data_IF_915294601666
#
_entry.id   IF_915294601666
#
_cell.length_a   1.000
_cell.length_b   1.000
_cell.length_c   1.000
_cell.angle_alpha   90.00
_cell.angle_beta   90.00
_cell.angle_gamma   90.00
#
_symmetry.space_group_name_H-M   'P 1'
#
loop_
_entity.id
_entity.type
_entity.pdbx_description
1 polymer ?
#
# COMPACT_ATOMS: atom_id res chain seq x y z
N UNK A 1 -16.81 11.85 -21.35
CA UNK A 1 -16.80 11.39 -19.58
C UNK A 1 -17.14 12.39 -18.72
N UNK A 2 -18.19 11.97 -17.44
CA UNK A 2 -17.61 12.76 -16.30
C UNK A 2 -16.93 12.24 -15.52
N UNK A 3 -16.07 13.36 -15.25
CA UNK A 3 -14.65 12.89 -14.09
C UNK A 3 -15.59 11.74 -12.95
N UNK A 4 -16.79 12.38 -11.91
CA UNK A 4 -17.40 12.18 -11.29
C UNK A 4 -18.83 12.17 -11.43
N UNK A 5 -19.30 11.17 -11.17
CA UNK A 5 -21.12 11.22 -11.57
C UNK A 5 -21.93 11.45 -10.47
N UNK A 6 -21.62 11.32 -9.07
CA UNK A 6 -22.33 11.75 -7.76
C UNK A 6 -21.94 13.38 -7.81
N UNK A 7 -20.16 13.76 -8.02
CA UNK A 7 -20.17 15.13 -7.10
C UNK A 7 -19.95 15.84 -8.35
N UNK A 8 -20.39 17.46 -8.31
CA UNK A 8 -20.00 18.12 -9.64
C UNK A 8 -18.94 19.13 -9.22
N UNK A 9 -17.66 17.95 -9.02
CA UNK A 9 -16.07 18.32 -8.47
C UNK A 9 -15.13 18.07 -10.18
N UNK A 10 -13.89 18.97 -10.33
CA UNK A 10 -13.60 18.95 -11.09
C UNK A 10 -12.30 18.47 -11.02
N UNK A 11 -11.96 19.04 -9.81
CA UNK A 11 -10.52 18.24 -9.47
C UNK A 11 -10.61 16.71 -8.58
N UNK A 12 -9.41 16.03 -9.09
CA UNK A 12 -9.03 14.77 -8.54
C UNK A 12 -8.75 14.85 -7.47
N UNK A 13 -8.81 13.31 -6.61
CA UNK A 13 -8.61 13.03 -5.14
C UNK A 13 -7.28 13.49 -5.26
N UNK A 14 -6.72 13.88 -3.91
CA UNK A 14 -5.59 14.57 -3.15
C UNK A 14 -4.83 12.95 -2.57
N UNK A 15 -3.60 12.83 -2.86
CA UNK A 15 -2.89 11.57 -2.35
C UNK A 15 -2.27 11.70 -0.79
N UNK A 16 -2.82 12.57 0.21
CA UNK A 16 -2.27 12.72 1.78
C UNK A 16 -2.90 12.32 2.25
N UNK A 17 -4.80 11.89 2.00
CA UNK A 17 -5.65 11.33 3.00
C UNK A 17 -5.59 9.58 2.83
N UNK A 18 -5.02 9.31 3.58
CA UNK A 18 -5.34 7.54 3.24
C UNK A 18 -5.14 6.98 4.59
N UNK A 19 -5.53 5.40 5.12
CA UNK A 19 -5.35 4.66 6.00
C UNK A 19 -5.36 3.61 5.88
N UNK A 20 -4.22 2.46 6.46
CA UNK A 20 -3.94 1.30 6.34
C UNK A 20 -4.64 0.40 7.48
N UNK A 21 -5.00 -0.66 7.02
CA UNK A 21 -5.48 -1.58 8.15
C UNK A 21 -5.39 -3.10 7.38
N UNK A 22 -4.71 -4.15 8.52
CA UNK A 22 -4.70 -5.52 8.57
C UNK A 22 -5.24 -6.26 9.78
N UNK A 23 -5.25 -7.41 10.11
CA UNK A 23 -5.69 -8.31 11.08
C UNK A 23 -7.50 -7.12 11.87
N UNK A 24 -7.96 -6.32 11.23
CA UNK A 24 -8.80 -6.18 11.45
C UNK A 24 -9.32 -4.53 12.17
N UNK A 25 -7.23 -4.02 12.14
CA UNK A 25 -6.98 -3.41 12.76
C UNK A 25 -6.76 -1.75 11.78
N UNK A 26 -6.98 -0.83 12.15
CA UNK A 26 -6.12 0.21 11.88
C UNK A 26 -4.58 0.53 12.04
N UNK A 27 -4.01 0.76 11.51
CA UNK A 27 -2.44 1.15 11.32
C UNK A 27 -2.43 2.36 12.07
N UNK A 28 -2.08 2.88 13.07
CA UNK A 28 -1.98 4.37 13.64
C UNK A 28 -0.30 5.00 12.90
N UNK A 29 -0.97 6.09 12.39
CA UNK A 29 0.38 6.80 12.36
C UNK A 29 1.62 7.12 11.19
N UNK A 30 0.94 5.91 9.87
CA UNK A 30 1.79 5.54 8.87
C UNK A 30 1.67 7.07 7.88
N UNK A 31 2.81 7.26 7.56
CA UNK A 31 2.96 8.74 6.63
C UNK A 31 3.26 8.53 5.24
N UNK A 32 3.48 7.50 5.02
CA UNK A 32 3.81 7.22 3.54
C UNK A 32 3.55 6.10 3.26
N UNK A 33 2.72 5.49 2.17
CA UNK A 33 2.79 4.38 1.29
C UNK A 33 3.44 4.57 -0.43
N UNK A 34 4.40 3.47 -0.49
CA UNK A 34 4.36 3.71 -2.02
C UNK A 34 3.60 3.43 -3.08
N UNK A 35 3.53 3.67 -4.09
CA UNK A 35 2.53 3.27 -5.17
C UNK A 35 2.50 1.60 -5.56
N UNK A 36 1.68 0.93 -5.66
CA UNK A 36 1.33 -0.35 -5.60
C UNK A 36 1.89 -0.40 -8.07
N UNK A 37 2.35 -1.36 -7.95
CA UNK A 37 2.64 -1.18 -9.64
C UNK A 37 2.42 -2.81 -10.24
N UNK A 38 1.99 -2.76 -10.92
CA UNK A 38 1.94 -4.72 -11.71
C UNK A 38 2.22 -4.42 -13.25
N UNK A 39 3.75 -5.54 -13.36
CA UNK A 39 4.39 -5.13 -14.88
C UNK A 39 3.94 -6.48 -15.17
N UNK A 40 3.56 -6.63 -16.80
CA UNK A 40 3.42 -7.76 -17.21
C UNK A 40 4.57 -7.58 -19.09
N UNK A 41 5.43 -8.88 -18.86
CA UNK A 41 6.08 -8.75 -19.59
C UNK A 41 6.04 -8.82 -21.33
N UNK A 42 6.32 -8.22 -22.03
CA UNK A 42 6.10 -9.15 -23.49
C UNK A 42 7.40 -9.39 -24.23
N UNK A 43 6.95 -10.76 -24.15
CA UNK A 43 7.41 -12.30 -25.11
C UNK A 43 7.36 -11.48 -26.31
N UNK A 44 8.01 -11.28 -27.62
CA UNK A 44 8.07 -10.99 -29.04
C UNK A 44 8.64 -12.47 -29.35
N UNK A 45 7.57 -12.65 -30.43
CA UNK A 45 7.85 -14.03 -31.54
C UNK A 45 7.90 -13.52 -33.02
N UNK A 46 8.34 -14.40 -33.48
CA UNK A 46 8.44 -14.00 -35.55
C UNK A 46 8.24 -14.86 -36.12
N UNK A 47 7.73 -15.52 -36.64
CA UNK A 47 8.02 -16.44 -37.86
C UNK A 47 8.64 -16.37 -38.75
N UNK A 48 9.44 -17.16 -39.67
CA UNK A 48 9.96 -17.25 -40.70
C UNK A 48 9.47 -16.59 -42.16
N UNK A 49 7.92 -16.59 -41.95
CA UNK A 49 7.36 -16.24 -43.61
C UNK A 49 7.03 -14.80 -43.08
N UNK A 50 6.61 -14.65 -41.81
CA UNK A 50 5.92 -13.11 -41.26
C UNK A 50 6.64 -11.95 -42.10
N UNK A 51 6.29 -10.84 -42.83
CA UNK A 51 6.73 -9.86 -42.63
C UNK A 51 7.03 -8.53 -42.39
N UNK A 52 8.62 -8.60 -41.81
CA UNK A 52 9.42 -7.73 -41.13
C UNK A 52 8.82 -7.50 -39.82
N UNK A 53 7.86 -8.09 -38.98
CA UNK A 53 7.18 -7.06 -38.01
C UNK A 53 7.03 -8.39 -37.02
N UNK A 54 7.00 -7.87 -35.66
CA UNK A 54 7.32 -9.19 -34.59
C UNK A 54 5.51 -9.34 -34.05
N UNK A 55 5.24 -10.45 -33.54
CA UNK A 55 4.09 -10.40 -32.79
C UNK A 55 4.39 -10.25 -31.03
N UNK A 56 3.86 -10.02 -30.53
CA UNK A 56 3.61 -9.59 -29.43
C UNK A 56 2.39 -10.00 -28.69
N UNK A 57 3.35 -10.80 -27.50
CA UNK A 57 2.13 -12.11 -26.42
C UNK A 57 2.75 -11.44 -25.16
N UNK A 58 1.69 -11.47 -24.09
CA UNK A 58 1.99 -11.16 -22.63
C UNK A 58 2.53 -12.23 -22.04
N UNK A 59 3.41 -12.02 -21.32
CA UNK A 59 4.70 -13.11 -20.31
C UNK A 59 4.20 -12.98 -18.83
N UNK A 60 5.27 -13.00 -18.03
CA UNK A 60 4.74 -12.99 -16.85
C UNK A 60 4.50 -11.93 -16.49
N UNK A 61 3.80 -12.25 -14.94
CA UNK A 61 3.42 -10.78 -14.58
C UNK A 61 4.50 -10.89 -13.13
N UNK A 62 4.37 -9.52 -12.34
CA UNK A 62 4.95 -9.20 -11.12
C UNK A 62 3.99 -8.01 -10.33
N UNK A 63 4.49 -8.25 -9.35
CA UNK A 63 4.06 -7.51 -8.55
C UNK A 63 4.89 -6.66 -7.52
N UNK A 64 5.10 -5.06 -7.90
CA UNK A 64 6.69 -4.53 -7.19
C UNK A 64 6.17 -4.56 -5.89
N UNK A 65 6.99 -4.48 -4.89
CA UNK A 65 7.55 -4.87 -3.68
C UNK A 65 6.21 -3.11 -3.44
N UNK A 66 5.73 -3.15 -1.55
CA UNK A 66 4.89 -1.67 -1.42
C UNK A 66 5.85 -1.63 -0.58
N UNK A 67 6.13 -0.34 -0.14
CA UNK A 67 6.61 0.16 1.31
C UNK A 67 5.74 0.80 2.25
N UNK A 68 5.79 0.64 3.55
CA UNK A 68 4.76 1.35 4.39
C UNK A 68 6.16 2.28 5.42
N UNK A 69 5.58 3.44 5.86
CA UNK A 69 6.65 4.62 6.46
C UNK A 69 5.57 4.71 7.88
N UNK A 70 6.12 4.90 8.85
CA UNK A 70 5.50 5.71 10.10
C UNK A 70 6.74 6.08 10.79
N UNK A 71 5.83 6.84 12.16
CA UNK A 71 6.77 7.59 13.16
C UNK A 71 7.30 6.68 14.05
N UNK A 72 8.25 7.04 14.41
CA UNK A 72 8.87 5.81 15.54
C UNK A 72 7.93 6.02 16.64
N UNK A 73 7.41 4.88 17.37
CA UNK A 73 6.58 5.21 18.84
C UNK A 73 6.68 3.98 19.43
N UNK A 74 5.99 3.96 20.92
CA UNK A 74 5.97 2.44 21.55
C UNK A 74 5.14 1.21 20.65
N UNK A 75 4.24 1.77 20.16
CA UNK A 75 3.91 0.40 19.04
C UNK A 75 5.02 -0.40 18.16
N UNK A 76 5.11 -1.57 19.00
CA UNK A 76 5.48 -2.63 18.00
C UNK A 76 5.07 -3.70 16.70
N UNK A 77 4.01 -2.97 16.14
CA UNK A 77 3.21 -4.09 15.59
C UNK A 77 4.14 -4.08 14.12
N UNK A 78 5.07 -3.09 13.71
CA UNK A 78 5.80 -2.92 12.37
C UNK A 78 6.90 -4.50 13.09
N UNK A 79 7.44 -4.48 14.09
CA UNK A 79 8.28 -5.36 14.55
C UNK A 79 7.90 -6.83 14.94
N UNK A 80 6.63 -6.81 15.21
CA UNK A 80 5.96 -8.03 15.42
C UNK A 80 5.50 -8.73 14.31
N UNK A 81 5.74 -7.84 13.47
CA UNK A 81 5.67 -8.30 11.62
C UNK A 81 6.24 -9.24 10.79
N UNK A 82 7.75 -8.02 11.36
CA UNK A 82 8.58 -8.64 10.57
C UNK A 82 9.34 -9.52 11.55
N UNK A 83 9.21 -9.93 12.29
CA UNK A 83 10.13 -11.07 13.50
C UNK A 83 8.77 -12.12 12.64
N UNK A 84 7.88 -12.33 12.54
CA UNK A 84 7.44 -13.33 12.08
C UNK A 84 7.94 -14.29 10.87
N UNK A 85 8.22 -13.44 9.97
CA UNK A 85 9.22 -13.95 9.13
C UNK A 85 10.61 -14.67 9.36
N UNK A 86 11.02 -13.87 10.61
CA UNK A 86 12.60 -14.15 11.10
C UNK A 86 12.46 -14.02 12.61
N UNK A 87 12.49 -14.49 13.52
CA UNK A 87 12.63 -13.91 14.60
C UNK A 87 14.30 -14.06 15.45
N UNK A 88 14.96 -13.08 15.56
CA UNK A 88 16.17 -13.63 15.77
C UNK A 88 16.32 -13.57 17.40
N UNK A 89 16.65 -14.84 17.86
CA UNK A 89 16.56 -15.59 18.89
C UNK A 89 15.61 -16.54 19.24
N UNK A 90 14.65 -16.90 18.44
CA UNK A 90 13.80 -17.79 18.71
C UNK A 90 14.53 -19.14 18.46
N UNK A 91 13.77 -20.46 19.66
CA UNK A 91 14.46 -21.26 19.88
C UNK A 91 14.71 -22.33 18.69
N UNK A 92 15.54 -23.30 17.89
CA UNK A 92 15.45 -24.16 16.99
C UNK A 92 14.32 -24.68 16.64
N UNK A 93 13.86 -23.95 15.57
CA UNK A 93 12.32 -24.88 14.88
C UNK A 93 11.09 -23.71 15.32
N UNK A 94 11.43 -22.01 15.53
CA UNK A 94 10.93 -21.47 16.25
C UNK A 94 11.03 -20.02 15.34
N UNK A 95 12.19 -20.04 14.56
CA UNK A 95 12.94 -18.67 13.89
C UNK A 95 11.86 -18.19 12.94
N UNK A 96 11.09 -18.72 12.46
CA UNK A 96 9.71 -18.23 11.59
C UNK A 96 8.50 -18.96 11.76
N UNK A 97 7.50 -17.91 11.88
CA UNK A 97 6.05 -18.43 11.82
C UNK A 97 5.73 -18.45 10.89
N UNK A 98 5.60 -19.94 10.45
CA UNK A 98 5.15 -20.79 8.72
C UNK A 98 3.58 -20.36 8.77
N UNK A 99 2.53 -20.09 10.23
CA UNK A 99 1.04 -19.84 9.83
C UNK A 99 0.34 -18.45 9.49
N UNK A 100 1.59 -17.71 9.76
CA UNK A 100 0.57 -16.27 9.87
C UNK A 100 2.02 -15.38 9.51
N UNK A 101 2.77 -14.91 9.18
CA UNK A 101 3.68 -14.42 8.60
C UNK A 101 3.23 -13.74 7.26
N UNK A 102 2.30 -14.01 6.17
CA UNK A 102 1.48 -13.23 5.11
C UNK A 102 0.34 -12.82 6.03
N UNK A 103 -0.04 -11.67 5.20
CA UNK A 103 -1.25 -11.39 5.78
C UNK A 103 -1.88 -10.45 4.50
N UNK A 104 -3.45 -10.14 4.66
CA UNK A 104 -4.19 -9.41 3.75
C UNK A 104 -4.14 -7.70 4.43
N UNK A 105 -3.76 -7.23 3.11
CA UNK A 105 -4.10 -5.43 3.77
C UNK A 105 -5.32 -5.36 3.12
N UNK A 106 -5.60 -3.71 3.69
CA UNK A 106 -6.68 -2.88 3.19
C UNK A 106 -6.17 -1.46 3.12
N UNK A 107 -5.89 -0.54 2.06
CA UNK A 107 -5.49 0.73 1.93
C UNK A 107 -6.52 1.45 1.07
N UNK A 108 -6.97 2.41 2.04
CA UNK A 108 -7.93 3.18 1.60
C UNK A 108 -7.84 4.38 1.81
N UNK A 109 -8.49 5.32 0.50
CA UNK A 109 -8.05 6.48 -0.01
C UNK A 109 -9.26 7.08 0.36
N UNK A 110 -8.91 8.65 1.14
CA UNK A 110 -10.10 9.38 1.54
C UNK A 110 -10.23 10.65 0.84
N UNK A 111 -11.04 11.36 0.65
CA UNK A 111 -11.41 12.69 0.18
C UNK A 111 -11.09 13.82 1.47
N UNK A 112 -10.64 14.79 0.96
CA UNK A 112 -10.73 16.07 2.06
C UNK A 112 -11.86 16.16 3.08
N UNK A 113 -12.47 15.37 3.34
CA UNK A 113 -13.83 15.07 4.31
C UNK A 113 -13.98 13.95 5.13
N UNK A 114 -12.64 13.20 4.81
CA UNK A 114 -12.15 11.88 5.71
C UNK A 114 -13.48 11.02 5.11
N UNK A 115 -14.25 11.05 4.01
CA UNK A 115 -15.13 9.93 3.69
C UNK A 115 -14.14 8.62 2.55
N UNK A 116 -14.49 7.80 2.70
CA UNK A 116 -13.61 6.60 2.11
C UNK A 116 -13.78 6.83 0.78
N UNK A 117 -13.09 7.13 -0.10
CA UNK A 117 -13.40 7.21 -1.56
C UNK A 117 -12.96 5.80 -2.72
N UNK A 118 -12.01 5.30 -2.05
CA UNK A 118 -11.48 4.18 -2.88
C UNK A 118 -10.42 3.22 -1.83
N UNK A 119 -10.37 1.94 -2.02
CA UNK A 119 -9.92 0.99 -1.35
C UNK A 119 -9.18 0.07 -2.24
N UNK A 120 -7.96 -0.34 -1.73
CA UNK A 120 -7.22 -1.17 -2.75
C UNK A 120 -7.24 -2.77 -1.84
N UNK A 121 -7.22 -3.66 -1.83
CA UNK A 121 -6.91 -5.13 -1.15
C UNK A 121 -5.87 -5.51 -1.77
N UNK A 122 -4.61 -5.49 -0.47
CA UNK A 122 -3.70 -6.43 -1.10
C UNK A 122 -3.47 -7.61 -0.65
N UNK A 123 -3.03 -8.79 -1.45
CA UNK A 123 -3.03 -10.09 -0.84
C UNK A 123 -1.74 -10.56 -0.31
N UNK A 124 -1.87 -11.60 0.84
CA UNK A 124 -0.74 -12.43 0.87
C UNK A 124 0.68 -11.44 0.82
N UNK A 125 1.05 -10.30 1.47
CA UNK A 125 2.08 -9.59 1.61
C UNK A 125 2.45 -10.21 2.70
N UNK A 126 3.99 -10.16 3.09
CA UNK A 126 5.23 -10.60 4.14
C UNK A 126 6.19 -9.24 4.22
N UNK A 127 6.65 -9.16 5.33
CA UNK A 127 8.04 -8.19 5.40
C UNK A 127 9.10 -8.73 4.82
N UNK A 128 9.47 -8.07 3.76
CA UNK A 128 11.32 -8.78 3.36
C UNK A 128 12.01 -7.82 3.74
N UNK A 129 11.89 -6.73 4.40
CA UNK A 129 12.46 -5.79 4.58
C UNK A 129 12.04 -4.77 6.14
N UNK A 130 12.68 -4.64 7.52
CA UNK A 130 12.54 -3.44 8.67
C UNK A 130 13.42 -2.91 8.71
N UNK A 131 13.26 -1.71 8.87
CA UNK A 131 14.15 -0.88 9.26
C UNK A 131 13.62 -0.23 10.80
N UNK A 132 14.07 -0.42 11.72
CA UNK A 132 13.42 -0.32 12.97
C UNK A 132 13.60 1.55 13.22
N UNK A 133 14.62 2.27 13.03
CA UNK A 133 15.20 3.59 12.85
C UNK A 133 15.92 3.88 12.17
N UNK A 134 15.75 5.31 11.39
CA UNK A 134 16.56 5.76 10.62
C UNK A 134 17.93 6.16 11.13
N UNK A 135 18.77 6.82 10.43
CA UNK A 135 19.90 7.76 10.60
C UNK A 135 19.41 8.74 12.38
N UNK A 136 20.77 8.48 13.04
CA UNK A 136 20.37 9.34 13.90
C UNK A 136 20.97 10.34 14.08
N UNK A 137 20.95 11.67 13.77
CA UNK A 137 21.74 12.74 13.62
C UNK A 137 21.17 14.15 15.16
N UNK A 138 22.17 14.37 15.92
CA UNK A 138 21.43 14.91 16.62
C UNK A 138 21.85 16.58 15.86
N UNK A 139 22.28 16.81 14.84
CA UNK A 139 21.75 18.42 14.48
C UNK A 139 20.49 17.98 13.26
N UNK A 140 20.32 17.43 12.87
CA UNK A 140 18.84 17.53 12.15
C UNK A 140 17.56 17.45 13.08
N UNK A 141 16.58 18.08 12.44
CA UNK A 141 15.27 18.40 12.78
C UNK A 141 14.23 17.83 12.08
N UNK A 142 14.08 16.82 12.28
CA UNK A 142 13.16 15.43 11.36
C UNK A 142 12.25 14.95 12.66
N UNK A 143 11.49 13.94 11.95
CA UNK A 143 10.84 13.26 12.76
C UNK A 143 11.54 11.70 12.47
N UNK A 144 11.73 10.84 13.30
CA UNK A 144 12.58 9.42 13.17
C UNK A 144 11.36 8.38 12.55
N UNK A 145 11.29 8.21 11.52
CA UNK A 145 10.68 7.13 10.79
C UNK A 145 11.04 5.53 10.68
N UNK A 146 10.13 4.68 11.19
CA UNK A 146 9.95 3.31 10.86
C UNK A 146 9.70 2.87 9.16
N UNK A 147 10.46 2.37 8.94
CA UNK A 147 10.26 1.26 7.66
C UNK A 147 10.04 -0.37 7.23
N UNK A 148 9.03 -0.45 6.56
CA UNK A 148 8.85 -2.05 6.13
C UNK A 148 9.01 -1.87 4.37
N UNK A 149 9.47 -3.08 3.89
CA UNK A 149 9.23 -3.37 2.80
C UNK A 149 8.16 -5.16 2.47
N UNK A 150 6.58 -4.60 1.99
CA UNK A 150 6.03 -6.19 1.82
C UNK A 150 5.85 -6.46 -0.01
N UNK A 151 6.58 -7.28 0.05
CA UNK A 151 6.13 -8.31 -0.93
C UNK A 151 4.82 -8.74 -1.01
N UNK A 152 4.13 -8.98 -2.00
CA UNK A 152 2.89 -9.31 -2.60
C UNK A 152 2.77 -10.33 -3.58
N UNK A 153 1.38 -10.76 -3.44
CA UNK A 153 0.77 -11.71 -4.59
C UNK A 153 -0.15 -10.97 -5.30
N UNK A 154 -0.55 -9.87 -5.50
CA UNK A 154 -1.50 -8.67 -5.99
C UNK A 154 -2.17 -7.97 -5.15
N UNK A 155 -3.32 -7.18 -5.88
CA UNK A 155 -3.93 -6.44 -5.32
C UNK A 155 -5.21 -6.09 -5.78
N UNK A 156 -6.29 -6.14 -5.68
CA UNK A 156 -7.58 -5.51 -6.52
C UNK A 156 -8.08 -4.61 -5.73
N UNK A 157 -8.97 -3.20 -6.57
CA UNK A 157 -9.63 -2.39 -6.51
C UNK A 157 -10.66 -3.00 -5.43
N UNK A 158 -11.34 -2.37 -4.24
CA UNK A 158 -12.81 -3.04 -3.93
C UNK A 158 -13.59 -2.43 -4.94
N UNK A 159 -14.82 -3.21 -5.46
CA UNK A 159 -15.42 -2.48 -6.31
C UNK A 159 -16.87 -2.03 -6.01
N UNK A 160 -16.79 -2.43 -4.31
CA UNK A 160 -18.20 -1.92 -3.32
C UNK A 160 -18.29 -0.47 -3.16
N UNK A 161 -16.57 -0.31 -3.08
CA UNK A 161 -16.82 1.23 -2.55
C UNK A 161 -17.00 2.24 -4.05
N UNK A 162 -17.76 2.85 -3.66
CA UNK A 162 -18.46 3.78 -4.72
C UNK A 162 -18.29 5.01 -4.43
N UNK A 163 -18.66 6.15 -5.16
CA UNK A 163 -18.19 7.49 -5.28
C UNK A 163 -19.02 8.20 -4.14
N UNK A 164 -18.49 8.50 -2.73
CA UNK A 164 -19.91 9.24 -1.86
C UNK A 164 -20.26 10.51 -2.58
N UNK A 165 -21.40 10.71 -1.53
CA UNK A 165 -21.79 12.42 -1.62
C UNK A 165 -21.07 13.31 -1.11
N UNK A 166 -20.39 14.08 -1.07
CA UNK A 166 -19.50 15.23 -0.54
C UNK A 166 -20.64 15.68 0.58
N UNK A 167 -20.38 16.20 1.79
CA UNK A 167 -20.70 16.81 2.40
C UNK A 167 -20.66 18.85 2.32
N UNK A 168 -22.10 18.95 2.07
CA UNK A 168 -21.66 20.46 2.27
C UNK A 168 -22.31 21.20 3.16
N UNK A 169 -21.38 22.36 3.79
CA UNK A 169 -21.87 23.37 4.70
C UNK A 169 -22.85 24.35 4.81
N UNK A 170 -23.96 24.99 5.10
CA UNK A 170 -24.26 25.91 5.24
C UNK A 170 -24.00 26.85 6.59
N UNK A 171 -22.83 26.09 7.53
CA UNK A 171 -22.75 27.44 8.51
C UNK A 171 -22.42 28.46 8.16
N UNK A 172 -22.89 29.67 8.53
CA UNK A 172 -21.99 31.47 7.83
C UNK A 172 -20.74 31.00 8.98
N UNK A 173 -19.78 31.49 8.42
CA UNK A 173 -18.67 31.49 9.54
C UNK A 173 -18.45 31.93 10.62
N UNK A 174 -18.41 31.59 11.85
CA UNK A 174 -18.21 32.15 13.03
C UNK A 174 -17.12 32.11 13.47
N UNK A 175 -16.57 33.46 13.67
CA UNK A 175 -15.47 34.09 13.50
C UNK A 175 -15.55 35.27 13.10
#
# INVERSE_FOLDING_TARGET
>A
MAQFTVNRRFDPYKNFKFRVKWDGNYVAGISKVSGFKRTTEVVKHREGGDPSTSRKSPGRTEYDAITLERGVTHDAEFERWANKVWDFGGGAGQESSLADFRKDLLIEMQNEAGQVVVIYKIFRAWVSEYQPLPDLDANANAVALQHIKLENEGWERDPDVTEPTEPTFTAPAGG
#
